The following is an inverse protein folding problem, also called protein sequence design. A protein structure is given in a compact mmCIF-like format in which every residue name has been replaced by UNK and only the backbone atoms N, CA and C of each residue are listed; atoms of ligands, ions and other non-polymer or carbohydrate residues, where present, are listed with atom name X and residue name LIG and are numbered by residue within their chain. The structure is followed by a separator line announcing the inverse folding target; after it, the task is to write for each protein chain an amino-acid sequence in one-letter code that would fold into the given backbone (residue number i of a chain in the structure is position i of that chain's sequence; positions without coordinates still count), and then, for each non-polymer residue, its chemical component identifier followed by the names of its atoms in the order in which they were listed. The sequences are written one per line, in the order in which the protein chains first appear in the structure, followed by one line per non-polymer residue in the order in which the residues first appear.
data_IF_427284740835
#
_entry.id   IF_427284740835
#
_cell.length_a   1.000
_cell.length_b   1.000
_cell.length_c   1.000
_cell.angle_alpha   90.00
_cell.angle_beta   90.00
_cell.angle_gamma   90.00
#
_symmetry.space_group_name_H-M   'P 1'
#
loop_
_entity.id
_entity.type
_entity.pdbx_description
1 polymer ?
#
# COMPACT_ATOMS: atom_id res chain seq x y z
N UNK A 1 27.25 9.62 22.05
CA UNK A 1 26.43 9.87 20.87
C UNK A 1 27.08 8.80 19.63
N UNK A 2 26.51 7.36 19.93
CA UNK A 2 27.21 6.95 18.75
C UNK A 2 26.05 6.60 17.43
N UNK A 3 26.35 6.78 16.44
CA UNK A 3 25.59 6.50 15.33
C UNK A 3 24.62 5.20 15.60
N UNK A 4 23.63 5.39 14.94
CA UNK A 4 22.58 3.63 15.43
C UNK A 4 23.14 2.99 13.85
N UNK A 5 23.36 2.00 13.79
CA UNK A 5 24.09 1.19 12.77
C UNK A 5 22.87 0.39 11.88
N UNK A 6 21.87 0.94 12.27
CA UNK A 6 20.39 0.33 11.51
C UNK A 6 19.98 1.71 10.98
N UNK A 7 20.19 2.67 10.32
CA UNK A 7 19.66 3.34 9.00
C UNK A 7 20.37 2.85 8.10
N UNK A 8 19.42 2.70 7.00
CA UNK A 8 19.71 2.69 5.40
C UNK A 8 21.02 3.62 5.07
N UNK A 9 21.86 3.38 4.07
CA UNK A 9 22.48 4.57 3.96
C UNK A 9 23.00 4.22 2.38
N UNK A 10 22.35 3.77 1.94
CA UNK A 10 22.46 3.31 0.34
C UNK A 10 21.01 3.08 0.29
N UNK A 11 20.92 3.58 -1.21
CA UNK A 11 19.59 3.34 -2.16
C UNK A 11 19.29 2.13 -2.31
N UNK A 12 17.82 1.57 -2.46
CA UNK A 12 17.58 0.02 -2.52
C UNK A 12 16.64 0.72 -3.21
N UNK A 13 16.54 -0.44 -4.14
CA UNK A 13 15.38 -0.47 -5.82
C UNK A 13 15.15 -1.84 -5.68
N UNK A 14 14.05 -1.81 -6.17
CA UNK A 14 13.01 -3.35 -5.90
C UNK A 14 11.66 -3.03 -7.12
N UNK A 15 11.44 -4.46 -7.91
CA UNK A 15 10.34 -4.50 -8.72
C UNK A 15 9.93 -5.79 -7.79
N UNK A 16 8.62 -5.18 -8.62
CA UNK A 16 7.23 -6.74 -8.01
C UNK A 16 6.85 -6.62 -9.17
N UNK A 17 6.21 -8.49 -9.00
CA UNK A 17 5.61 -8.93 -10.20
C UNK A 17 4.26 -9.46 -9.01
N UNK A 18 2.96 -9.07 -9.52
CA UNK A 18 1.84 -9.32 -8.89
C UNK A 18 1.22 -9.73 -9.85
N UNK A 19 0.42 -10.62 -9.74
CA UNK A 19 -0.82 -11.69 -10.29
C UNK A 19 -2.06 -11.80 -9.13
N UNK A 20 -2.95 -11.51 -10.25
CA UNK A 20 -4.31 -11.65 -9.39
C UNK A 20 -5.50 -12.69 -10.06
N UNK A 21 -6.15 -13.29 -9.47
CA UNK A 21 -6.99 -14.34 -10.55
C UNK A 21 -8.49 -13.77 -9.95
N UNK A 22 -9.19 -13.84 -10.80
CA UNK A 22 -11.08 -13.32 -10.97
C UNK A 22 -10.84 -12.35 -9.67
N UNK A 23 -9.99 -11.21 -8.97
CA UNK A 23 -10.45 -10.44 -8.58
C UNK A 23 -10.11 -8.76 -9.04
N UNK A 24 -10.58 -7.93 -7.82
CA UNK A 24 -10.63 -6.30 -8.52
C UNK A 24 -9.08 -6.16 -7.16
N UNK A 25 -8.31 -5.91 -7.97
CA UNK A 25 -6.92 -5.27 -7.45
C UNK A 25 -7.07 -3.36 -6.35
N UNK A 26 -7.85 -3.30 -7.43
CA UNK A 26 -7.90 -1.68 -7.65
C UNK A 26 -9.01 -1.16 -8.00
N UNK A 27 -10.24 -0.86 -7.34
CA UNK A 27 -11.22 -0.12 -7.83
C UNK A 27 -11.24 0.69 -8.01
N UNK A 28 -11.89 1.68 -9.24
CA UNK A 28 -12.33 2.98 -9.55
C UNK A 28 -13.93 3.35 -9.15
N UNK A 29 -13.93 3.51 -8.23
CA UNK A 29 -15.11 4.56 -7.43
C UNK A 29 -15.95 5.47 -8.77
N UNK A 30 -15.13 5.99 -9.58
CA UNK A 30 -15.90 6.75 -10.67
C UNK A 30 -16.45 6.02 -11.61
N UNK A 31 -16.29 4.60 -11.19
CA UNK A 31 -16.66 3.50 -12.84
C UNK A 31 -17.06 2.81 -11.92
N UNK A 32 -17.81 2.70 -11.27
CA UNK A 32 -18.83 1.37 -10.19
C UNK A 32 -18.02 0.40 -9.65
N UNK A 33 -16.65 0.85 -9.53
CA UNK A 33 -15.90 -0.10 -8.77
C UNK A 33 -15.61 -0.95 -9.85
N UNK A 34 -15.42 -0.98 -10.96
CA UNK A 34 -14.85 -1.44 -12.15
C UNK A 34 -13.14 -1.61 -11.69
N UNK A 35 -12.41 -2.58 -11.99
CA UNK A 35 -10.52 -3.04 -12.00
C UNK A 35 -10.49 -1.46 -12.82
N UNK A 36 -9.26 -0.64 -11.85
CA UNK A 36 -8.93 0.75 -12.67
C UNK A 36 -8.20 0.37 -13.89
N UNK A 37 -8.32 1.36 -14.92
CA UNK A 37 -7.55 1.34 -16.20
C UNK A 37 -6.85 2.64 -15.92
N UNK A 38 -5.41 2.70 -16.64
CA UNK A 38 -5.14 3.89 -17.38
C UNK A 38 -5.89 4.13 -18.29
N UNK A 39 -5.00 5.48 -19.04
CA UNK A 39 -5.40 6.68 -20.35
C UNK A 39 -5.42 5.41 -21.45
N UNK A 40 -4.30 4.45 -21.32
CA UNK A 40 -3.99 3.51 -22.57
C UNK A 40 -5.24 2.63 -22.35
N UNK A 41 -5.94 2.13 -21.51
CA UNK A 41 -6.70 1.16 -21.38
C UNK A 41 -5.91 0.27 -20.57
N UNK A 42 -4.88 0.01 -19.26
CA UNK A 42 -3.92 -0.62 -18.80
C UNK A 42 -4.54 -1.17 -17.84
N UNK A 43 -4.77 -1.87 -17.21
CA UNK A 43 -5.07 -2.70 -15.81
C UNK A 43 -3.93 -1.48 -14.79
N UNK A 44 -4.31 -0.64 -13.79
CA UNK A 44 -3.88 0.13 -13.01
C UNK A 44 -3.81 -0.09 -11.23
N UNK A 45 -2.60 -0.67 -10.72
CA UNK A 45 -2.60 -0.78 -9.37
C UNK A 45 -1.86 0.53 -9.25
N UNK A 46 -3.02 1.37 -8.46
CA UNK A 46 -2.37 2.69 -7.99
C UNK A 46 -1.45 2.59 -6.81
N UNK A 47 0.00 3.49 -7.13
CA UNK A 47 0.89 3.72 -5.91
C UNK A 47 0.25 3.90 -4.54
N UNK A 48 -1.20 4.56 -4.21
CA UNK A 48 -1.96 5.07 -2.96
C UNK A 48 -2.37 3.79 -2.44
N UNK A 49 -2.64 2.95 -3.60
CA UNK A 49 -3.57 1.36 -3.11
C UNK A 49 -2.67 0.50 -2.65
N UNK A 50 -1.61 0.69 -3.37
CA UNK A 50 -0.21 -0.33 -2.59
C UNK A 50 0.11 0.46 -1.29
N UNK A 51 0.33 1.48 -1.47
CA UNK A 51 0.81 1.84 0.29
C UNK A 51 -0.39 1.70 1.11
N UNK A 52 -2.00 1.57 0.85
CA UNK A 52 -3.19 1.41 1.84
C UNK A 52 -2.58 -0.33 2.15
N UNK A 53 -2.17 -1.17 1.09
CA UNK A 53 -2.23 -2.31 1.72
C UNK A 53 -0.94 -2.51 2.42
N UNK A 54 -0.23 -2.02 2.32
CA UNK A 54 1.34 -2.17 3.46
C UNK A 54 0.85 -1.63 4.51
N UNK A 55 0.22 -0.49 4.56
CA UNK A 55 0.04 0.21 5.78
C UNK A 55 -1.18 -0.78 6.56
N UNK A 56 -2.11 -1.24 6.04
CA UNK A 56 -2.97 -2.55 6.37
C UNK A 56 -2.38 -3.41 6.80
N UNK A 57 -1.11 -4.24 6.40
CA UNK A 57 -0.74 -5.59 7.04
C UNK A 57 0.05 -5.20 8.01
N UNK A 58 0.75 -4.00 7.67
CA UNK A 58 1.63 -2.97 9.61
C UNK A 58 0.75 -2.85 10.57
N UNK A 59 -0.67 -2.35 10.34
CA UNK A 59 -1.32 -2.20 11.48
C UNK A 59 -1.72 -3.57 11.90
N UNK A 60 -2.00 -4.38 11.71
CA UNK A 60 -2.40 -6.16 12.08
C UNK A 60 -1.17 -6.43 12.52
N UNK A 61 -0.02 -6.57 12.22
CA UNK A 61 1.00 -6.67 12.81
C UNK A 61 1.13 -5.94 14.18
N UNK A 62 0.79 -5.05 14.43
CA UNK A 62 0.54 -4.19 15.76
C UNK A 62 1.83 -3.02 15.71
N UNK A 63 2.20 -2.29 14.93
CA UNK A 63 3.03 -1.40 14.09
C UNK A 63 2.09 -0.17 14.06
N UNK A 64 2.96 0.79 14.91
CA UNK A 64 2.50 2.27 14.79
C UNK A 64 2.51 3.19 13.11
N UNK A 65 1.46 3.42 12.91
CA UNK A 65 1.21 3.77 11.64
C UNK A 65 0.70 5.31 11.66
N UNK A 66 1.48 5.69 11.04
CA UNK A 66 0.73 7.89 11.18
C UNK A 66 -0.72 7.95 10.86
N UNK A 67 -0.93 7.29 9.46
CA UNK A 67 -2.71 7.30 9.37
C UNK A 67 -3.58 6.31 9.31
N UNK A 68 -4.54 6.21 9.93
CA UNK A 68 -5.26 5.32 10.49
C UNK A 68 -6.62 5.45 10.04
N UNK A 69 -7.56 4.36 9.87
CA UNK A 69 -9.42 5.09 10.36
C UNK A 69 -9.58 5.32 11.65
N UNK A 70 -10.43 5.62 12.09
CA UNK A 70 -10.87 5.94 13.35
C UNK A 70 -11.13 4.36 14.36
N UNK A 71 -11.97 3.58 13.54
CA UNK A 71 -12.40 2.49 13.96
C UNK A 71 -11.37 1.98 14.18
N UNK A 72 -10.02 1.63 13.49
CA UNK A 72 -8.90 0.83 13.96
C UNK A 72 -7.93 1.60 15.02
N UNK A 73 -8.28 3.06 15.24
CA UNK A 73 -7.09 3.46 16.35
C UNK A 73 -7.58 2.88 17.43
N UNK A 74 -6.58 2.46 17.83
CA UNK A 74 -5.95 1.83 19.37
C UNK A 74 -5.95 3.00 20.33
N UNK A 75 -6.96 2.79 21.08
CA UNK A 75 -7.42 3.52 22.40
C UNK A 75 -5.80 3.62 22.98
N UNK A 76 -4.87 4.10 23.17
CA UNK A 76 -3.82 4.37 23.72
C UNK A 76 -4.06 4.35 25.60
#
# INVERSE_FOLDING_TARGET
MSANENTLNHKIDFAIIIEVNNANPNGDPLNGNRPRTDFAGNGEITDVCLKRKIRDRLQEAGETIFVQSDEKKRMA
#
